data_IF_609295110432
#
_entry.id   IF_609295110432
#
_cell.length_a   1.000
_cell.length_b   1.000
_cell.length_c   1.000
_cell.angle_alpha   90.00
_cell.angle_beta   90.00
_cell.angle_gamma   90.00
#
_symmetry.space_group_name_H-M   'P 1'
#
loop_
_entity.id
_entity.type
_entity.pdbx_description
1 polymer ?
#
# COMPACT_ATOMS: atom_id res chain seq x y z
N UNK A 1 -7.91 -34.78 -4.15
CA UNK A 1 -6.41 -34.64 -4.93
C UNK A 1 -4.95 -34.63 -3.92
N UNK A 2 -4.21 -35.25 -4.41
CA UNK A 2 -3.10 -35.29 -3.64
C UNK A 2 -2.12 -33.99 -3.85
N UNK A 3 -1.83 -32.62 -2.85
CA UNK A 3 -1.77 -31.72 -3.02
C UNK A 3 0.00 -32.32 -3.71
N UNK A 4 -0.13 -31.74 -4.98
CA UNK A 4 1.17 -31.87 -5.39
C UNK A 4 2.37 -31.20 -4.79
N UNK A 5 3.75 -31.78 -4.35
CA UNK A 5 4.68 -31.01 -3.55
C UNK A 5 5.03 -29.55 -4.27
N UNK A 6 4.77 -28.89 -3.44
CA UNK A 6 4.98 -27.10 -4.41
C UNK A 6 6.72 -27.16 -4.92
N UNK A 7 6.94 -26.80 -5.98
CA UNK A 7 8.52 -25.94 -6.34
C UNK A 7 9.06 -25.35 -5.52
N UNK A 8 10.34 -25.14 -5.77
CA UNK A 8 10.78 -24.28 -5.12
C UNK A 8 10.31 -23.11 -5.74
N UNK A 9 10.51 -22.71 -7.01
CA UNK A 9 10.03 -21.51 -7.45
C UNK A 9 8.66 -20.95 -6.78
N UNK A 10 7.72 -21.98 -6.91
CA UNK A 10 5.98 -21.48 -6.07
C UNK A 10 6.31 -20.84 -4.93
N UNK A 11 6.63 -21.58 -4.15
CA UNK A 11 7.35 -20.83 -3.10
C UNK A 11 7.66 -19.38 -2.95
N UNK A 12 8.74 -19.65 -3.52
CA UNK A 12 9.22 -18.20 -3.90
C UNK A 12 8.02 -16.75 -4.64
N UNK A 13 7.59 -17.66 -5.21
CA UNK A 13 6.29 -16.75 -5.91
C UNK A 13 5.41 -16.28 -5.05
N UNK A 14 4.78 -17.20 -3.71
CA UNK A 14 3.92 -16.70 -2.87
C UNK A 14 4.40 -16.16 -1.57
N UNK A 15 6.11 -16.32 -1.66
CA UNK A 15 6.36 -15.39 -0.54
C UNK A 15 6.66 -14.20 -1.09
N UNK A 16 6.96 -13.72 -2.40
CA UNK A 16 7.45 -12.38 -3.01
C UNK A 16 5.70 -12.05 -3.01
N UNK A 17 4.28 -12.10 -3.08
CA UNK A 17 3.30 -12.07 -2.86
C UNK A 17 2.63 -11.32 -2.02
N UNK A 18 3.10 -12.30 -0.92
CA UNK A 18 3.36 -12.17 0.75
C UNK A 18 4.07 -10.51 1.38
N UNK A 19 5.63 -10.79 0.29
CA UNK A 19 6.07 -9.49 0.97
C UNK A 19 5.58 -8.17 0.82
N UNK A 20 5.26 -8.44 -0.64
CA UNK A 20 4.25 -6.69 -1.58
C UNK A 20 3.40 -6.29 -0.94
N UNK A 21 2.39 -7.26 -0.31
CA UNK A 21 1.04 -7.16 0.42
C UNK A 21 1.73 -6.18 1.76
N UNK A 22 2.91 -6.56 2.27
CA UNK A 22 3.10 -5.69 3.48
C UNK A 22 3.71 -4.51 3.46
N UNK A 23 4.63 -4.62 1.91
CA UNK A 23 4.85 -3.23 1.57
C UNK A 23 4.05 -2.21 1.27
N UNK A 24 3.12 -2.78 0.27
CA UNK A 24 1.57 -2.25 0.38
C UNK A 24 0.99 -1.09 1.63
N UNK A 25 0.92 -2.10 2.90
CA UNK A 25 0.57 -2.19 4.15
C UNK A 25 1.41 -0.49 4.35
N UNK A 26 2.96 -0.61 4.74
CA UNK A 26 3.37 0.36 4.94
C UNK A 26 3.14 1.43 4.15
N UNK A 27 3.18 1.17 2.63
CA UNK A 27 2.93 2.88 1.97
C UNK A 27 1.30 3.03 2.04
N UNK A 28 0.18 2.37 2.31
CA UNK A 28 -1.36 2.97 2.56
C UNK A 28 -1.14 3.64 3.94
N UNK A 29 -0.21 3.34 4.89
CA UNK A 29 -0.24 3.97 5.96
C UNK A 29 0.36 5.58 5.63
N UNK A 30 1.65 5.08 5.30
CA UNK A 30 2.58 6.46 4.97
C UNK A 30 1.70 7.24 3.94
N UNK A 31 0.81 6.99 3.01
CA UNK A 31 -0.17 7.82 2.25
C UNK A 31 -1.02 8.77 3.08
N UNK A 32 -2.02 7.96 3.80
CA UNK A 32 -2.91 8.24 4.40
C UNK A 32 -2.66 9.31 5.89
N UNK A 33 -1.41 8.60 6.11
CA UNK A 33 -0.94 9.62 7.86
C UNK A 33 -0.40 11.23 7.12
N UNK A 34 0.41 10.74 5.56
CA UNK A 34 0.75 11.88 5.22
C UNK A 34 -0.36 12.92 4.43
N UNK A 35 -1.18 12.51 3.82
CA UNK A 35 -2.64 13.15 3.11
C UNK A 35 -2.96 14.10 4.21
N UNK A 36 -3.68 13.01 5.25
CA UNK A 36 -4.46 13.57 6.53
C UNK A 36 -3.64 14.54 7.51
N UNK A 37 -2.51 14.54 7.18
CA UNK A 37 -1.56 15.35 8.28
C UNK A 37 -1.54 16.80 7.33
N UNK A 38 -1.35 16.75 6.23
CA UNK A 38 -1.25 17.91 5.10
C UNK A 38 -2.67 18.73 4.77
N UNK A 39 -3.61 17.72 4.73
CA UNK A 39 -4.72 18.45 4.27
C UNK A 39 -5.69 18.07 5.61
N UNK A 40 -5.88 18.19 6.77
CA UNK A 40 -7.07 18.00 7.50
C UNK A 40 -5.98 18.83 8.89
N UNK A 41 -5.02 17.96 9.31
CA UNK A 41 -4.69 18.37 10.14
C UNK A 41 -3.63 19.82 10.74
N UNK A 42 -2.65 20.08 9.74
CA UNK A 42 -1.84 21.26 9.57
C UNK A 42 -2.17 22.49 9.62
N UNK A 43 -3.62 22.63 8.49
CA UNK A 43 -4.79 24.06 8.40
C UNK A 43 -5.26 23.89 9.82
N UNK A 44 -6.19 22.50 10.13
CA UNK A 44 -6.79 22.84 11.68
C UNK A 44 -5.93 23.51 12.29
N UNK A 45 -4.79 23.42 12.60
CA UNK A 45 -3.58 23.49 13.50
C UNK A 45 -3.82 24.88 13.49
N UNK A 46 -3.32 25.86 12.16
CA UNK A 46 -2.68 26.60 11.63
C UNK A 46 -4.21 27.94 11.95
N UNK A 47 -5.56 27.28 11.93
CA UNK A 47 -6.51 27.41 11.76
C UNK A 47 -7.05 27.89 13.38
N UNK A 48 -6.60 27.20 14.27
CA UNK A 48 -7.08 27.43 15.44
C UNK A 48 -6.14 28.36 16.39
N UNK A 49 -5.26 28.65 16.01
CA UNK A 49 -3.61 29.26 16.41
C UNK A 49 -3.03 28.44 17.12
N UNK A 50 -3.20 26.79 17.36
CA UNK A 50 -1.81 25.80 17.77
C UNK A 50 -1.02 26.12 17.00
N UNK A 51 -0.61 25.98 16.00
CA UNK A 51 0.68 26.58 14.73
C UNK A 51 0.63 27.76 14.53
N UNK A 52 1.75 28.12 14.39
CA UNK A 52 2.32 29.36 13.36
C UNK A 52 1.63 29.06 11.74
N UNK A 53 1.40 30.11 11.02
CA UNK A 53 1.16 29.71 9.98
C UNK A 53 2.42 29.58 9.07
N UNK A 54 3.89 29.62 9.70
CA UNK A 54 4.78 28.98 8.70
C UNK A 54 5.17 27.51 8.60
N UNK A 55 3.95 26.52 9.31
CA UNK A 55 3.58 25.29 9.40
C UNK A 55 3.69 24.67 7.96
N UNK A 56 2.28 26.09 7.27
CA UNK A 56 1.82 25.71 5.87
C UNK A 56 3.28 25.27 4.86
N UNK A 57 4.17 25.96 5.49
CA UNK A 57 5.06 24.74 4.12
C UNK A 57 5.75 23.39 4.02
N UNK A 58 5.32 22.67 4.99
CA UNK A 58 5.42 21.40 5.41
C UNK A 58 4.32 20.52 4.75
N UNK A 59 3.08 21.60 3.92
CA UNK A 59 1.99 20.70 3.75
C UNK A 59 2.54 20.24 2.30
N UNK A 60 3.27 20.70 1.31
CA UNK A 60 3.68 20.60 0.14
C UNK A 60 4.81 19.18 0.28
N UNK A 61 5.53 19.37 1.08
CA UNK A 61 6.44 17.94 0.85
C UNK A 61 5.33 16.69 1.45
N UNK A 62 4.61 16.70 2.35
CA UNK A 62 3.70 15.81 3.04
C UNK A 62 3.03 15.33 2.12
N UNK A 63 2.43 15.87 0.80
CA UNK A 63 1.28 16.25 -0.26
C UNK A 63 2.30 15.04 -1.06
N UNK A 64 4.00 15.76 -0.99
CA UNK A 64 4.70 15.14 -2.48
C UNK A 64 4.36 13.80 -1.98
N UNK A 65 5.28 13.23 -0.86
CA UNK A 65 5.19 11.80 0.07
C UNK A 65 4.11 11.26 0.07
N UNK A 66 2.54 11.86 -0.13
CA UNK A 66 1.68 11.07 0.32
C UNK A 66 1.27 10.86 -1.00
N UNK A 67 1.18 11.10 -1.85
CA UNK A 67 1.08 11.49 -3.58
C UNK A 67 1.63 9.98 -4.27
N UNK A 68 3.66 10.53 -4.03
CA UNK A 68 4.20 9.52 -4.51
C UNK A 68 3.75 8.00 -4.02
N UNK A 69 3.63 8.03 -2.44
CA UNK A 69 3.50 6.35 -1.62
C UNK A 69 1.82 5.79 -2.53
N UNK A 70 1.16 6.92 -2.38
CA UNK A 70 0.05 6.11 -3.13
C UNK A 70 0.34 5.92 -4.37
N UNK A 71 0.82 6.36 -5.15
CA UNK A 71 1.27 5.63 -6.92
C UNK A 71 2.30 4.31 -6.95
N UNK A 72 2.81 4.51 -5.92
CA UNK A 72 3.62 3.28 -5.83
C UNK A 72 2.78 2.06 -5.24
N UNK A 73 1.86 2.47 -4.08
CA UNK A 73 1.12 1.58 -3.78
C UNK A 73 0.18 0.98 -4.29
N UNK A 74 -0.48 1.96 -5.48
CA UNK A 74 -1.18 1.26 -6.61
C UNK A 74 -0.22 0.12 -7.75
N UNK A 75 0.36 0.67 -7.97
CA UNK A 75 1.59 0.16 -8.55
C UNK A 75 1.94 -1.26 -8.44
N UNK A 76 2.37 -1.27 -7.20
CA UNK A 76 3.17 -2.60 -6.08
C UNK A 76 1.57 -3.15 -6.21
N UNK A 77 0.73 -3.13 -5.24
CA UNK A 77 -0.89 -3.80 -5.30
C UNK A 77 -1.24 -4.62 -6.64
N UNK A 78 -1.13 -4.03 -8.07
CA UNK A 78 -1.94 -4.56 -8.92
C UNK A 78 -0.47 -5.67 -9.51
N UNK A 79 0.54 -5.22 -9.25
CA UNK A 79 1.43 -6.37 -9.54
C UNK A 79 1.49 -7.58 -8.66
N UNK A 80 1.09 -7.22 -6.81
CA UNK A 80 1.55 -8.10 -6.43
C UNK A 80 -0.14 -9.19 -6.73
N UNK A 81 -1.27 -8.68 -7.31
CA UNK A 81 -2.96 -9.04 -7.63
C UNK A 81 -2.61 -9.83 -8.57
N UNK A 82 -1.57 -9.78 -9.79
CA UNK A 82 -1.58 -10.44 -10.82
C UNK A 82 -0.57 -11.82 -10.44
N UNK A 83 -0.04 -11.94 -9.64
CA UNK A 83 0.48 -12.95 -9.06
C UNK A 83 -0.01 -13.71 -8.18
N UNK A 84 -0.84 -13.20 -7.33
CA UNK A 84 -1.67 -13.80 -6.54
C UNK A 84 -2.76 -14.72 -7.22
N UNK A 85 -3.62 -13.65 -8.30
CA UNK A 85 -4.39 -14.78 -8.99
C UNK A 85 -4.38 -16.33 -9.47
N UNK A 86 -3.47 -16.20 -9.99
CA UNK A 86 -2.70 -17.74 -10.54
C UNK A 86 -2.77 -18.72 -9.29
N UNK A 87 -2.06 -18.00 -8.14
CA UNK A 87 -2.19 -18.63 -7.06
C UNK A 87 -3.90 -19.43 -5.82
N UNK A 88 -4.54 -18.52 -6.30
CA UNK A 88 -5.92 -18.67 -6.11
C UNK A 88 -6.10 -19.51 -6.68
N UNK A 89 -6.19 -19.87 -8.53
CA UNK A 89 -6.87 -20.79 -9.15
C UNK A 89 -6.27 -22.01 -8.83
N UNK A 90 -5.59 -22.00 -8.28
CA UNK A 90 -4.18 -23.16 -7.85
C UNK A 90 -4.88 -23.91 -6.78
N UNK A 91 -5.36 -22.96 -5.73
CA UNK A 91 -5.43 -23.79 -4.64
C UNK A 91 -6.97 -23.97 -4.60
N UNK A 92 -7.95 -23.01 -5.10
CA UNK A 92 -9.36 -22.91 -4.97
C UNK A 92 -9.85 -22.63 -6.46
N UNK A 93 -9.50 -24.06 -7.61
CA UNK A 93 -9.85 -24.18 -8.85
C UNK A 93 -11.31 -24.22 -8.76
N UNK A 94 -11.58 -24.11 -8.36
CA UNK A 94 -13.57 -23.78 -8.34
C UNK A 94 -14.03 -22.27 -7.75
N UNK A 95 -13.10 -21.18 -7.55
CA UNK A 95 -13.42 -20.66 -6.79
C UNK A 95 -14.14 -18.69 -7.79
N UNK A 96 -13.89 -19.14 -9.10
CA UNK A 96 -14.14 -18.43 -9.99
C UNK A 96 -15.46 -18.99 -10.75
N UNK A 97 -15.95 -20.42 -9.98
CA UNK A 97 -16.65 -21.06 -11.14
C UNK A 97 -18.46 -20.57 -9.94
#
# INVERSE_FOLDING_TARGET
MDPGMLSVEDWQTRLLALRLMFVCLVLAFTAAASLVIAHAVIPSAVDSGTLSKRFNKYRLPLYVTGVIAFVLDVGIFLYALSLALGIISDIYPSFWQ
#
